data_IF_733841670322
#
_entry.id   IF_733841670322
#
_cell.length_a   1.000
_cell.length_b   1.000
_cell.length_c   1.000
_cell.angle_alpha   90.00
_cell.angle_beta   90.00
_cell.angle_gamma   90.00
#
_symmetry.space_group_name_H-M   'P 1'
#
loop_
_entity.id
_entity.type
_entity.pdbx_description
1 polymer ?
#
# COMPACT_ATOMS: atom_id res chain seq x y z
N UNK A 1 34.79 21.98 -56.62
CA UNK A 1 33.29 22.41 -56.58
C UNK A 1 32.93 20.66 -55.51
N UNK A 2 32.30 20.77 -54.37
CA UNK A 2 30.76 21.19 -54.34
C UNK A 2 30.20 19.96 -54.25
N UNK A 3 29.57 19.14 -53.54
CA UNK A 3 28.91 19.61 -52.64
C UNK A 3 28.49 18.71 -51.17
N UNK A 4 28.38 18.31 -50.13
CA UNK A 4 28.29 17.57 -48.82
C UNK A 4 26.62 17.40 -49.16
N UNK A 5 25.56 16.55 -49.19
CA UNK A 5 24.09 16.63 -48.87
C UNK A 5 23.82 16.98 -47.51
N UNK A 6 23.39 18.05 -47.41
CA UNK A 6 22.92 18.34 -46.43
C UNK A 6 21.73 17.53 -45.91
N UNK A 7 22.05 17.32 -44.09
CA UNK A 7 20.86 17.04 -42.89
C UNK A 7 20.06 17.65 -43.35
N UNK A 8 18.69 17.44 -43.52
CA UNK A 8 17.35 18.35 -43.50
C UNK A 8 16.01 17.54 -42.85
N UNK A 9 15.58 18.26 -41.49
CA UNK A 9 14.31 17.64 -41.20
C UNK A 9 14.61 17.16 -39.92
N UNK A 10 15.46 17.93 -39.20
CA UNK A 10 14.62 17.31 -37.31
C UNK A 10 13.64 18.20 -37.42
N UNK A 11 12.45 17.84 -37.21
CA UNK A 11 11.30 18.36 -37.01
C UNK A 11 10.75 19.26 -35.63
N UNK A 12 11.13 20.36 -35.13
CA UNK A 12 11.25 21.19 -33.39
C UNK A 12 9.86 20.44 -33.32
N UNK A 13 9.37 19.70 -32.79
CA UNK A 13 8.22 20.20 -31.59
C UNK A 13 8.07 20.84 -30.76
N UNK A 14 8.31 22.31 -31.27
CA UNK A 14 7.75 23.23 -30.53
C UNK A 14 6.60 23.39 -29.66
N UNK A 15 6.31 23.26 -28.42
CA UNK A 15 5.59 23.18 -27.88
C UNK A 15 5.04 24.82 -26.90
N UNK A 16 3.80 24.46 -27.32
CA UNK A 16 3.65 26.33 -26.92
C UNK A 16 3.22 26.46 -25.18
N UNK A 17 4.10 26.76 -24.98
CA UNK A 17 4.32 27.35 -23.22
C UNK A 17 3.28 28.14 -23.06
N UNK A 18 2.08 27.31 -22.44
CA UNK A 18 0.80 28.07 -22.28
C UNK A 18 1.25 28.78 -20.74
N UNK A 19 1.55 29.98 -21.29
CA UNK A 19 1.75 31.54 -20.12
C UNK A 19 0.15 31.69 -19.41
N UNK A 20 0.51 31.95 -18.27
CA UNK A 20 -0.78 32.41 -17.67
C UNK A 20 -1.93 31.61 -17.16
N UNK A 21 -2.24 31.14 -16.13
CA UNK A 21 -3.13 31.00 -15.16
C UNK A 21 -2.90 31.46 -13.81
N UNK A 22 -2.49 32.50 -13.53
CA UNK A 22 -2.03 33.31 -12.53
C UNK A 22 -3.67 33.43 -11.48
N UNK A 23 -4.06 32.12 -11.13
CA UNK A 23 -5.12 32.24 -10.19
C UNK A 23 -4.93 32.90 -8.60
N UNK A 24 -5.43 34.38 -8.63
CA UNK A 24 -5.19 34.79 -7.48
C UNK A 24 -6.00 33.95 -6.50
N UNK A 25 -4.72 33.43 -5.68
CA UNK A 25 -5.10 33.11 -3.80
C UNK A 25 -5.83 33.66 -3.22
N UNK A 26 -7.61 34.32 -3.72
CA UNK A 26 -7.76 35.10 -2.64
C UNK A 26 -8.14 34.33 -1.39
N UNK A 27 -7.52 34.73 -0.29
CA UNK A 27 -7.92 34.17 1.07
C UNK A 27 -8.82 34.92 1.35
N UNK A 28 -9.91 34.20 1.23
CA UNK A 28 -11.55 34.47 1.61
C UNK A 28 -11.50 33.36 3.00
N UNK A 29 -11.07 34.22 4.17
CA UNK A 29 -11.87 33.51 4.91
C UNK A 29 -13.23 32.94 5.07
N UNK A 30 -13.32 31.42 4.77
CA UNK A 30 -14.61 31.20 5.21
C UNK A 30 -14.41 30.49 6.86
N UNK A 31 -14.63 31.99 7.29
CA UNK A 31 -15.68 31.84 8.92
C UNK A 31 -16.67 31.04 8.59
N UNK A 32 -16.52 29.70 9.07
CA UNK A 32 -17.96 29.05 9.43
C UNK A 32 -17.69 28.93 11.11
N UNK A 33 -19.00 29.14 11.64
CA UNK A 33 -19.20 29.54 13.12
C UNK A 33 -19.25 27.30 13.48
N UNK A 34 -18.74 27.24 14.12
CA UNK A 34 -18.66 26.19 15.00
C UNK A 34 -19.72 25.77 15.45
N UNK A 35 -20.89 24.73 15.24
CA UNK A 35 -21.82 24.62 15.97
C UNK A 35 -21.59 23.36 17.15
N UNK A 36 -20.88 24.23 18.57
CA UNK A 36 -20.93 23.56 19.89
C UNK A 36 -21.74 22.72 20.35
N UNK A 37 -22.17 21.83 20.31
CA UNK A 37 -22.79 21.49 20.56
C UNK A 37 -22.19 19.46 21.10
N UNK A 38 -21.59 19.32 21.96
CA UNK A 38 -21.17 17.78 22.59
C UNK A 38 -21.72 17.96 23.73
N UNK A 39 -22.80 17.62 23.62
CA UNK A 39 -23.12 16.65 25.09
C UNK A 39 -23.34 15.11 25.19
N UNK A 40 -21.86 15.00 25.30
CA UNK A 40 -21.92 13.43 25.54
C UNK A 40 -22.31 13.16 26.89
N UNK A 41 -23.52 12.78 26.80
CA UNK A 41 -24.41 12.10 27.90
C UNK A 41 -23.62 10.62 27.81
N UNK A 42 -23.27 10.01 28.89
CA UNK A 42 -22.07 8.82 29.20
C UNK A 42 -23.43 7.94 29.52
N UNK A 43 -24.03 7.12 28.50
CA UNK A 43 -25.04 5.97 29.14
C UNK A 43 -24.22 4.73 29.56
N UNK A 44 -23.83 4.20 31.06
CA UNK A 44 -23.68 3.46 30.64
C UNK A 44 -24.36 2.22 30.73
N UNK A 45 -24.11 1.66 28.98
CA UNK A 45 -25.14 0.50 28.65
C UNK A 45 -24.42 -0.56 29.73
N UNK A 46 -25.29 -1.33 31.03
CA UNK A 46 -25.04 -2.48 31.39
C UNK A 46 -25.51 -3.66 30.34
N UNK A 47 -24.66 -4.49 29.87
CA UNK A 47 -24.93 -5.34 28.65
C UNK A 47 -25.91 -6.76 30.09
N UNK A 48 -26.71 -6.67 30.14
CA UNK A 48 -27.57 -7.89 30.24
C UNK A 48 -27.91 -8.78 29.51
N UNK A 49 -26.85 -9.71 29.70
CA UNK A 49 -27.10 -10.96 28.52
C UNK A 49 -28.47 -11.69 28.60
N UNK A 50 -29.30 -10.90 27.96
CA UNK A 50 -30.75 -12.07 28.10
C UNK A 50 -30.81 -13.25 26.89
N UNK A 51 -30.22 -14.17 27.26
CA UNK A 51 -30.47 -15.19 26.02
C UNK A 51 -31.76 -15.34 25.72
N UNK A 52 -31.66 -14.90 23.97
CA UNK A 52 -33.05 -14.90 23.47
C UNK A 52 -32.92 -16.08 22.64
N UNK A 53 -33.83 -17.01 23.49
CA UNK A 53 -34.37 -18.30 23.40
C UNK A 53 -34.44 -18.91 21.65
N UNK A 54 -33.72 -19.32 21.18
CA UNK A 54 -33.72 -19.11 19.40
C UNK A 54 -34.13 -20.84 19.51
N UNK A 55 -35.19 -21.26 18.46
CA UNK A 55 -35.83 -22.20 18.94
C UNK A 55 -34.55 -23.45 18.10
N UNK A 56 -33.96 -23.24 17.75
CA UNK A 56 -32.71 -23.90 17.57
C UNK A 56 -31.81 -24.38 18.28
N UNK A 57 -31.92 -25.39 18.93
CA UNK A 57 -30.68 -25.77 20.01
C UNK A 57 -30.08 -26.58 18.74
N UNK A 58 -28.68 -25.81 18.52
CA UNK A 58 -27.57 -26.08 18.29
C UNK A 58 -26.86 -26.66 19.78
N UNK A 59 -26.36 -28.29 19.32
CA UNK A 59 -25.53 -28.83 20.35
C UNK A 59 -24.35 -28.01 20.24
N UNK A 60 -23.92 -28.03 21.72
CA UNK A 60 -22.27 -27.22 21.58
C UNK A 60 -21.72 -27.69 20.76
N UNK A 61 -21.37 -27.23 20.16
CA UNK A 61 -20.21 -27.59 18.79
C UNK A 61 -18.89 -28.23 19.76
N UNK A 62 -18.54 -29.23 20.11
CA UNK A 62 -17.44 -30.23 20.57
C UNK A 62 -16.44 -29.04 20.43
N UNK A 63 -15.71 -28.50 20.82
CA UNK A 63 -14.32 -27.91 20.25
C UNK A 63 -13.51 -28.92 20.81
N UNK A 64 -13.42 -29.50 19.56
CA UNK A 64 -12.09 -30.78 19.19
C UNK A 64 -11.85 -30.19 18.33
N UNK A 65 -11.06 -29.28 18.36
CA UNK A 65 -10.02 -29.07 17.15
C UNK A 65 -9.02 -30.17 17.94
N UNK A 66 -8.58 -31.30 17.70
CA UNK A 66 -7.24 -31.95 17.69
C UNK A 66 -6.52 -30.79 17.42
N UNK A 67 -5.56 -30.38 18.70
CA UNK A 67 -4.22 -29.66 18.75
C UNK A 67 -3.57 -30.45 17.52
N UNK A 68 -3.38 -29.90 16.52
CA UNK A 68 -2.13 -30.73 15.56
C UNK A 68 -0.37 -30.16 16.05
N UNK A 69 -0.12 -31.05 16.38
CA UNK A 69 1.31 -30.26 16.87
C UNK A 69 1.59 -29.43 15.87
N UNK A 70 1.99 -28.37 15.75
CA UNK A 70 2.70 -27.22 14.60
C UNK A 70 4.15 -28.41 14.08
N UNK A 71 2.97 -28.60 13.07
CA UNK A 71 4.56 -29.51 12.16
C UNK A 71 5.68 -28.63 11.63
N UNK A 72 6.61 -28.91 12.18
CA UNK A 72 7.38 -28.15 11.74
C UNK A 72 7.80 -28.11 9.85
N UNK A 73 7.48 -27.11 9.32
CA UNK A 73 7.08 -27.08 7.94
C UNK A 73 8.01 -27.76 7.15
N UNK A 74 7.50 -28.97 6.77
CA UNK A 74 7.87 -29.99 5.75
C UNK A 74 8.66 -28.64 5.14
N UNK A 75 10.17 -29.34 4.73
CA UNK A 75 11.09 -28.70 3.77
C UNK A 75 10.51 -29.72 2.48
N UNK A 76 10.36 -29.07 1.53
CA UNK A 76 9.57 -29.44 0.09
C UNK A 76 8.22 -29.20 -0.20
N UNK A 77 7.42 -28.58 0.66
CA UNK A 77 5.88 -28.45 0.66
C UNK A 77 5.73 -27.48 -1.00
N UNK A 78 5.40 -27.61 -1.79
CA UNK A 78 4.87 -26.80 -2.88
C UNK A 78 3.44 -26.40 -3.22
N UNK A 79 3.55 -26.25 -1.32
CA UNK A 79 1.78 -25.59 -1.86
C UNK A 79 1.75 -24.04 -1.76
N UNK A 80 1.11 -23.36 -2.70
CA UNK A 80 1.14 -22.05 -2.33
C UNK A 80 0.99 -21.09 -0.86
N UNK A 81 0.50 -22.34 0.09
CA UNK A 81 0.41 -21.75 1.53
C UNK A 81 2.17 -21.93 1.68
N UNK A 82 3.21 -22.28 1.48
CA UNK A 82 4.41 -22.73 2.03
C UNK A 82 4.97 -21.51 2.45
N UNK A 83 5.00 -21.12 1.46
CA UNK A 83 5.70 -18.99 1.60
C UNK A 83 5.13 -18.38 2.52
N UNK A 84 3.56 -18.96 3.05
CA UNK A 84 3.36 -17.84 4.13
C UNK A 84 2.66 -18.36 5.55
N UNK A 85 3.19 -19.30 5.37
CA UNK A 85 3.26 -19.84 6.96
C UNK A 85 4.43 -19.27 7.58
N UNK A 86 4.13 -19.20 8.56
CA UNK A 86 5.33 -19.16 10.40
C UNK A 86 5.37 -19.77 10.94
N UNK A 87 5.89 -20.61 11.73
CA UNK A 87 6.24 -21.13 12.89
C UNK A 87 5.87 -20.37 14.00
N UNK A 88 4.97 -20.76 14.95
CA UNK A 88 5.47 -19.72 16.49
C UNK A 88 5.91 -20.10 17.37
N UNK A 89 6.89 -19.41 17.55
CA UNK A 89 8.36 -20.15 19.11
C UNK A 89 8.11 -18.55 19.94
N UNK A 90 7.33 -19.31 21.21
CA UNK A 90 7.53 -18.27 21.89
C UNK A 90 6.28 -17.23 22.37
N UNK A 91 6.92 -16.11 21.48
CA UNK A 91 5.86 -14.95 21.06
C UNK A 91 5.14 -15.06 19.91
N UNK A 92 3.78 -15.04 20.04
CA UNK A 92 2.91 -14.99 19.41
C UNK A 92 2.76 -13.47 17.91
N UNK A 93 2.56 -12.68 19.11
CA UNK A 93 3.09 -11.16 18.00
C UNK A 93 3.93 -10.73 17.49
N UNK A 94 5.32 -11.63 17.71
CA UNK A 94 6.64 -11.16 16.96
C UNK A 94 6.56 -12.04 15.57
N UNK A 95 5.68 -13.46 16.00
CA UNK A 95 5.54 -14.31 14.88
C UNK A 95 3.98 -14.10 13.56
N UNK A 96 3.61 -12.92 14.24
CA UNK A 96 2.35 -12.20 13.17
C UNK A 96 3.23 -10.83 12.68
N UNK A 97 3.41 -10.19 13.39
CA UNK A 97 4.97 -9.13 12.48
C UNK A 97 5.67 -9.67 11.42
N UNK A 98 6.54 -10.68 11.90
CA UNK A 98 7.27 -11.77 11.21
C UNK A 98 6.50 -11.59 9.81
N UNK A 99 5.35 -12.43 9.83
CA UNK A 99 4.04 -12.60 8.90
C UNK A 99 3.76 -11.78 8.17
N UNK A 100 3.57 -10.45 8.86
CA UNK A 100 3.22 -9.13 8.18
C UNK A 100 4.44 -9.25 7.11
N UNK A 101 5.49 -8.87 7.28
CA UNK A 101 7.07 -8.41 6.79
C UNK A 101 6.62 -9.74 5.33
N UNK A 102 6.65 -10.69 5.53
CA UNK A 102 6.56 -11.39 4.15
C UNK A 102 5.75 -11.15 3.61
N UNK A 103 4.35 -11.13 3.91
CA UNK A 103 3.03 -10.63 3.12
C UNK A 103 3.37 -9.88 2.24
N UNK A 104 4.10 -8.38 2.95
CA UNK A 104 4.46 -7.36 2.55
C UNK A 104 5.65 -7.41 1.53
N UNK A 105 6.93 -8.16 1.91
CA UNK A 105 7.66 -8.40 0.74
C UNK A 105 7.15 -8.90 -0.68
N UNK A 106 6.64 -9.98 -0.32
CA UNK A 106 5.57 -10.62 -2.09
C UNK A 106 4.77 -9.43 -2.19
N UNK A 107 4.07 -8.80 -1.77
CA UNK A 107 3.32 -7.92 -2.26
C UNK A 107 1.87 -8.64 -2.60
N UNK A 108 1.95 -9.16 -1.94
CA UNK A 108 -0.07 -10.30 -1.88
C UNK A 108 -0.97 -9.31 -1.82
N UNK A 109 -0.61 -8.49 -0.14
CA UNK A 109 -1.99 -7.89 0.20
C UNK A 109 -2.09 -6.40 -0.96
N UNK A 110 -1.19 -6.38 -1.94
CA UNK A 110 -1.28 -5.31 -2.86
C UNK A 110 -2.36 -6.01 -4.13
N UNK A 111 -1.56 -7.46 -4.35
CA UNK A 111 -2.05 -8.08 -5.27
C UNK A 111 -3.64 -8.57 -4.95
N UNK A 112 -3.78 -8.67 -3.56
CA UNK A 112 -5.54 -8.66 -3.17
C UNK A 112 -6.32 -7.71 -3.50
N UNK A 113 -5.69 -6.45 -3.48
CA UNK A 113 -6.58 -5.21 -3.70
C UNK A 113 -6.89 -4.87 -4.94
N UNK A 114 -5.69 -5.45 -5.62
CA UNK A 114 -6.09 -5.20 -7.23
C UNK A 114 -6.90 -6.18 -8.20
N UNK A 115 -6.56 -7.06 -7.67
CA UNK A 115 -7.68 -7.85 -7.62
C UNK A 115 -8.82 -8.42 -7.53
N UNK A 116 -9.61 -7.61 -6.71
CA UNK A 116 -10.73 -7.49 -5.95
C UNK A 116 -11.88 -7.09 -7.35
N UNK A 117 -11.17 -6.21 -8.47
CA UNK A 117 -12.28 -5.72 -9.43
C UNK A 117 -11.31 -5.83 -10.57
N UNK A 118 -11.94 -6.11 -11.89
CA UNK A 118 -11.34 -6.52 -13.02
C UNK A 118 -10.43 -4.84 -13.35
N UNK A 119 -9.34 -5.10 -13.97
CA UNK A 119 -8.34 -3.87 -13.88
C UNK A 119 -8.41 -3.95 -16.07
N UNK A 120 -8.99 -3.32 -16.72
CA UNK A 120 -8.58 -3.40 -18.35
C UNK A 120 -7.04 -2.93 -19.00
N UNK A 121 -6.73 -4.27 -19.73
CA UNK A 121 -5.73 -4.27 -19.86
C UNK A 121 -4.59 -3.02 -20.40
N UNK A 122 -5.60 -2.19 -20.92
CA UNK A 122 -4.81 -0.43 -21.26
C UNK A 122 -4.64 0.02 -19.76
N UNK A 123 -5.42 0.27 -18.83
CA UNK A 123 -5.44 0.94 -17.61
C UNK A 123 -4.37 0.18 -17.07
N UNK A 124 -4.07 -1.09 -16.81
CA UNK A 124 -3.19 -1.94 -16.24
C UNK A 124 -1.81 -1.50 -16.47
N UNK A 125 -1.45 -1.88 -18.05
CA UNK A 125 0.27 -1.49 -18.64
C UNK A 125 0.16 0.84 -18.89
N UNK A 126 -0.94 1.49 -18.23
CA UNK A 126 -0.31 2.94 -17.78
C UNK A 126 -0.32 2.56 -16.48
N UNK A 127 -1.01 1.83 -15.79
CA UNK A 127 -0.45 1.99 -14.01
C UNK A 127 0.88 1.42 -14.10
N UNK A 128 0.98 0.11 -14.38
CA UNK A 128 2.41 -0.26 -14.45
C UNK A 128 3.81 0.85 -14.43
N UNK A 129 3.57 1.25 -15.85
CA UNK A 129 4.28 2.24 -16.84
C UNK A 129 4.51 3.32 -15.36
N UNK A 130 3.70 4.15 -14.67
CA UNK A 130 3.71 4.96 -13.80
C UNK A 130 4.62 4.66 -12.85
N UNK A 131 4.19 3.35 -12.26
CA UNK A 131 4.83 2.74 -11.29
C UNK A 131 5.90 2.63 -11.21
N UNK A 132 6.76 2.18 -12.43
CA UNK A 132 8.04 1.65 -12.35
C UNK A 132 8.78 3.32 -12.73
N UNK A 133 8.11 4.25 -13.22
CA UNK A 133 8.58 5.56 -13.29
C UNK A 133 9.18 6.27 -11.62
N UNK A 134 7.68 6.20 -11.34
CA UNK A 134 7.94 6.54 -9.74
C UNK A 134 9.08 5.41 -9.14
N UNK A 135 9.42 4.88 -9.32
CA UNK A 135 10.40 3.96 -8.29
C UNK A 135 11.56 4.25 -9.07
N UNK A 136 11.85 4.21 -10.40
CA UNK A 136 12.64 4.71 -10.84
C UNK A 136 13.74 6.36 -10.10
N UNK A 137 13.03 6.95 -10.16
CA UNK A 137 12.57 8.59 -10.24
C UNK A 137 13.16 8.38 -8.20
N UNK A 138 12.09 7.75 -7.44
CA UNK A 138 12.47 7.45 -6.32
C UNK A 138 13.95 7.40 -5.98
N UNK A 139 14.49 5.97 -6.32
CA UNK A 139 15.74 5.68 -6.43
C UNK A 139 16.88 6.25 -6.93
N UNK A 140 16.71 6.99 -8.12
CA UNK A 140 17.44 8.48 -8.33
C UNK A 140 17.91 9.61 -7.55
N UNK A 141 16.90 9.57 -7.03
CA UNK A 141 16.82 10.73 -6.09
C UNK A 141 17.38 10.22 -4.58
N UNK A 142 17.18 9.28 -4.35
CA UNK A 142 18.28 8.69 -2.91
C UNK A 142 19.45 8.57 -3.49
N UNK A 143 19.64 8.33 -4.10
CA UNK A 143 21.56 7.82 -4.68
C UNK A 143 21.90 9.29 -4.48
N UNK A 144 21.47 10.25 -5.17
CA UNK A 144 21.95 11.67 -5.67
C UNK A 144 22.08 12.25 -4.07
N UNK A 145 21.29 12.57 -3.12
CA UNK A 145 20.85 13.11 -2.03
C UNK A 145 22.13 12.02 -0.98
N UNK A 146 22.43 10.90 -1.08
CA UNK A 146 23.09 9.71 -0.06
C UNK A 146 24.77 10.02 -0.85
N UNK A 147 24.40 10.31 -2.20
CA UNK A 147 25.85 11.42 -2.86
C UNK A 147 26.44 12.85 -1.93
N UNK A 148 25.32 13.31 -2.09
CA UNK A 148 26.01 14.53 -1.16
C UNK A 148 26.20 14.18 0.11
N UNK A 149 25.31 14.06 0.60
CA UNK A 149 25.75 13.63 2.02
C UNK A 149 27.19 12.94 2.62
N UNK A 150 27.07 11.80 1.70
CA UNK A 150 28.73 11.56 1.35
C UNK A 150 29.60 12.13 1.53
N UNK A 151 29.55 13.61 1.01
CA UNK A 151 30.60 14.60 0.26
C UNK A 151 30.62 15.06 1.21
N UNK A 152 29.46 15.95 2.28
CA UNK A 152 29.72 16.65 2.74
C UNK A 152 30.50 15.95 4.29
N UNK A 153 29.73 14.65 4.34
CA UNK A 153 30.68 14.07 5.72
C UNK A 153 32.27 13.68 5.34
N UNK A 154 32.69 13.80 4.46
CA UNK A 154 33.80 14.34 4.18
C UNK A 154 34.96 15.16 4.05
N UNK A 155 33.87 16.60 4.37
CA UNK A 155 34.42 18.00 4.46
C UNK A 155 34.62 18.59 2.90
N UNK A 156 33.58 18.03 1.63
CA UNK A 156 33.78 18.54 0.70
C UNK A 156 32.50 19.11 0.29
#
# INVERSE_FOLDING_TARGET
>A
MLSLPLIKNFKTITRPILNSLAGKFTNNAFTTPLPSLFLVTNTRHKHSHTQISTPFHSPPYATYSPELPISKPEEGNRSPTAGRTVTVSGNPTASYRRLWAILNSNKIRKEVRRNRYYEKPTAKRKRIRWEIAEVRFKEAVRKKVWLVLQMKNRGL
#
